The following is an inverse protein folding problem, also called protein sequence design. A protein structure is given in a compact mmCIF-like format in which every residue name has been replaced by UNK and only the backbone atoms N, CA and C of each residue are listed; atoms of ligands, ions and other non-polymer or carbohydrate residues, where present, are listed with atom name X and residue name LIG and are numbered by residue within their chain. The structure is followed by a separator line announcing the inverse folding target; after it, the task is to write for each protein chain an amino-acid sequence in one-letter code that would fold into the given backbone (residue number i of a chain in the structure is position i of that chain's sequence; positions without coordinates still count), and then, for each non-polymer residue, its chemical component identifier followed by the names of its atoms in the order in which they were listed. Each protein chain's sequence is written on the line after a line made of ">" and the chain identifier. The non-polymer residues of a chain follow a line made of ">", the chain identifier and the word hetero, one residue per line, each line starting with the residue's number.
data_IF_430154462476
#
_entry.id   IF_430154462476
#
_cell.length_a   1.000
_cell.length_b   1.000
_cell.length_c   1.000
_cell.angle_alpha   90.00
_cell.angle_beta   90.00
_cell.angle_gamma   90.00
#
_symmetry.space_group_name_H-M   'P 1'
#
loop_
_entity.id
_entity.type
_entity.pdbx_description
1 polymer ?
#
# COMPACT_ATOMS: atom_id res chain seq x y z
N UNK A 1 -7.45 -5.98 -3.74
CA UNK A 1 -7.21 -4.64 -4.61
C UNK A 1 -6.02 -3.57 -3.82
N UNK A 2 -5.06 -3.67 -5.13
CA UNK A 2 -4.03 -2.73 -4.78
C UNK A 2 -3.88 -1.51 -5.61
N UNK A 3 -4.17 -0.54 -4.97
CA UNK A 3 -3.85 0.96 -5.52
C UNK A 3 -2.64 1.46 -5.00
N UNK A 4 -1.89 1.94 -5.97
CA UNK A 4 -0.94 2.93 -5.75
C UNK A 4 -0.94 4.25 -6.53
N UNK A 5 -0.89 4.98 -4.88
CA UNK A 5 -1.59 6.28 -4.88
C UNK A 5 0.04 7.11 -5.48
N UNK A 6 -0.53 8.05 -6.72
CA UNK A 6 0.49 9.16 -7.06
C UNK A 6 0.27 10.22 -6.33
N UNK A 7 1.77 11.16 -6.43
CA UNK A 7 1.79 11.84 -5.83
C UNK A 7 0.83 13.37 -6.00
N UNK A 8 0.80 13.47 -7.18
CA UNK A 8 -0.09 15.04 -7.71
C UNK A 8 -1.74 14.37 -7.64
N UNK A 9 -2.18 13.15 -7.02
CA UNK A 9 -3.31 12.14 -6.78
C UNK A 9 -4.44 12.47 -7.39
N UNK A 10 -4.90 12.03 -8.87
CA UNK A 10 -6.38 12.39 -9.27
C UNK A 10 -7.33 11.28 -9.08
N UNK A 11 -7.93 11.96 -8.08
CA UNK A 11 -8.63 11.47 -7.11
C UNK A 11 -9.88 10.80 -7.96
N UNK A 12 -10.94 11.04 -8.94
CA UNK A 12 -11.54 10.60 -9.86
C UNK A 12 -11.03 9.49 -10.45
N UNK A 13 -9.89 9.49 -11.06
CA UNK A 13 -9.30 8.56 -11.92
C UNK A 13 -8.78 7.01 -10.75
N UNK A 14 -8.74 7.54 -9.29
CA UNK A 14 -7.87 6.41 -8.98
C UNK A 14 -9.36 5.65 -8.53
N UNK A 15 -10.44 6.65 -8.22
CA UNK A 15 -11.50 5.85 -7.59
C UNK A 15 -11.91 4.80 -8.97
N UNK A 16 -11.78 5.30 -10.68
CA UNK A 16 -12.30 4.37 -11.57
C UNK A 16 -11.50 3.10 -11.52
N UNK A 17 -9.97 3.42 -11.47
CA UNK A 17 -8.81 2.78 -11.24
C UNK A 17 -9.52 1.46 -10.19
N UNK A 18 -9.61 1.71 -9.11
CA UNK A 18 -10.02 0.97 -8.26
C UNK A 18 -11.46 0.01 -8.18
N UNK A 19 -12.28 0.80 -8.98
CA UNK A 19 -13.84 0.06 -9.39
C UNK A 19 -13.20 -0.87 -10.29
N UNK A 20 -12.78 -0.45 -11.00
CA UNK A 20 -12.28 -1.64 -12.49
C UNK A 20 -11.34 -2.38 -11.84
N UNK A 21 -10.58 -2.95 -11.01
CA UNK A 21 -9.99 -3.65 -10.18
C UNK A 21 -10.85 -4.33 -9.41
N UNK A 22 -11.75 -4.08 -8.47
CA UNK A 22 -12.79 -4.62 -7.95
C UNK A 22 -13.83 -5.13 -8.71
N UNK A 23 -14.21 -5.14 -9.58
CA UNK A 23 -14.74 -6.01 -10.62
C UNK A 23 -13.79 -6.87 -11.54
N UNK A 24 -12.58 -6.65 -11.72
CA UNK A 24 -11.95 -7.66 -12.67
C UNK A 24 -11.63 -8.68 -11.69
N UNK A 25 -11.76 -8.69 -10.25
CA UNK A 25 -11.12 -9.56 -9.15
C UNK A 25 -12.52 -10.01 -8.68
N UNK A 26 -13.46 -9.15 -8.47
CA UNK A 26 -15.11 -10.44 -8.29
C UNK A 26 -15.69 -10.73 -9.43
N UNK A 27 -15.33 -10.84 -11.03
CA UNK A 27 -15.12 -11.32 -12.16
C UNK A 27 -16.65 -10.95 -12.61
N UNK A 28 -16.65 -9.70 -12.48
CA UNK A 28 -18.32 -8.96 -12.80
C UNK A 28 -17.54 -7.88 -13.68
N UNK A 29 -19.00 -7.61 -14.58
CA UNK A 29 -18.59 -6.59 -15.93
C UNK A 29 -18.52 -5.12 -15.39
N UNK A 30 -17.32 -4.50 -15.46
CA UNK A 30 -17.15 -3.20 -15.47
C UNK A 30 -18.36 -2.06 -15.92
N UNK A 31 -19.30 -1.50 -15.10
CA UNK A 31 -20.19 -0.19 -15.86
C UNK A 31 -19.34 0.64 -16.58
N UNK A 32 -19.87 1.06 -17.93
CA UNK A 32 -19.01 1.92 -18.90
C UNK A 32 -19.69 3.18 -17.95
N UNK A 33 -20.63 3.21 -17.32
CA UNK A 33 -21.28 4.49 -17.08
C UNK A 33 -20.33 5.47 -16.05
N UNK A 34 -18.93 4.48 -15.62
CA UNK A 34 -18.23 4.94 -14.65
C UNK A 34 -17.66 6.05 -15.00
N UNK A 35 -16.98 6.31 -16.36
CA UNK A 35 -16.06 7.55 -17.15
C UNK A 35 -16.77 8.85 -16.59
N UNK A 36 -17.77 8.85 -16.63
CA UNK A 36 -18.93 10.10 -16.88
C UNK A 36 -19.44 10.59 -15.20
N UNK A 37 -18.93 9.83 -14.20
CA UNK A 37 -19.47 9.85 -12.97
C UNK A 37 -18.47 10.95 -12.36
N UNK A 38 -19.34 11.77 -11.98
CA UNK A 38 -18.66 12.36 -10.28
C UNK A 38 -18.30 11.99 -9.48
N UNK A 39 -17.11 12.73 -8.81
CA UNK A 39 -16.35 11.73 -7.67
C UNK A 39 -17.39 11.27 -6.52
N UNK A 40 -18.41 12.08 -5.89
CA UNK A 40 -19.71 11.67 -5.07
C UNK A 40 -20.04 10.35 -5.73
N UNK A 41 -20.51 10.26 -6.90
CA UNK A 41 -21.05 9.08 -7.37
C UNK A 41 -19.97 8.07 -7.57
N UNK A 42 -18.47 7.95 -7.66
CA UNK A 42 -17.67 7.16 -7.95
C UNK A 42 -17.72 6.21 -6.47
N UNK A 43 -17.51 7.44 -5.06
CA UNK A 43 -17.11 7.31 -3.88
C UNK A 43 -18.67 6.38 -3.42
N UNK A 44 -20.10 6.45 -4.10
CA UNK A 44 -20.89 5.83 -3.16
C UNK A 44 -21.03 4.26 -4.40
N UNK A 45 -20.40 4.62 -5.61
CA UNK A 45 -20.37 2.85 -6.11
C UNK A 45 -19.09 1.92 -5.63
N UNK A 46 -18.05 2.41 -5.54
CA UNK A 46 -17.41 1.68 -4.69
C UNK A 46 -17.89 1.42 -3.21
N UNK A 47 -18.73 1.76 -2.16
CA UNK A 47 -18.94 1.66 -1.46
C UNK A 47 -20.56 0.88 -1.50
N UNK A 48 -21.15 0.43 -2.09
CA UNK A 48 -22.04 -0.21 -2.31
C UNK A 48 -21.46 -1.32 -3.33
N UNK A 49 -20.76 -1.18 -3.71
CA UNK A 49 -19.71 -2.25 -4.34
C UNK A 49 -19.45 -3.53 -3.08
N UNK A 50 -18.68 -2.65 -2.16
CA UNK A 50 -17.58 -3.58 -1.26
C UNK A 50 -18.77 -3.96 -0.02
N UNK A 51 -20.20 -2.96 0.28
CA UNK A 51 -20.71 -3.56 1.42
C UNK A 51 -21.74 -4.82 0.72
N UNK A 52 -21.61 -4.94 -0.88
CA UNK A 52 -22.11 -6.03 -1.03
C UNK A 52 -21.67 -7.60 -0.73
N UNK A 53 -19.90 -6.69 -1.09
CA UNK A 53 -18.89 -8.25 -1.40
C UNK A 53 -18.76 -8.62 0.33
N UNK A 54 -19.26 -8.37 1.09
CA UNK A 54 -19.24 -8.30 2.77
C UNK A 54 -18.03 -8.39 3.53
N UNK A 55 -17.11 -8.89 3.02
CA UNK A 55 -15.34 -8.72 3.73
C UNK A 55 -14.45 -7.83 1.98
N UNK A 56 -14.01 -7.27 2.18
CA UNK A 56 -12.66 -6.61 1.67
C UNK A 56 -11.18 -6.41 2.30
N UNK A 57 -9.96 -6.46 1.32
CA UNK A 57 -9.19 -6.04 2.05
C UNK A 57 -8.71 -5.01 0.65
N UNK A 58 -8.03 -3.94 0.92
CA UNK A 58 -7.53 -3.03 0.29
C UNK A 58 -6.17 -2.08 0.30
N UNK A 59 -5.15 -2.05 -0.22
CA UNK A 59 -3.50 -1.77 0.36
C UNK A 59 -4.22 -0.06 -1.52
N UNK A 60 -3.63 0.72 0.15
CA UNK A 60 -3.37 1.87 -0.90
C UNK A 60 -1.60 2.30 -0.82
N UNK A 61 -1.18 2.27 -1.54
CA UNK A 61 0.70 2.26 -1.86
C UNK A 61 1.33 3.48 -1.77
N UNK A 62 1.51 4.00 -1.27
CA UNK A 62 2.62 5.16 -1.62
C UNK A 62 2.05 6.05 -1.25
N UNK A 63 1.39 6.38 -0.39
CA UNK A 63 0.17 7.93 0.19
C UNK A 63 1.22 8.75 0.84
N UNK A 64 1.02 10.00 -0.18
CA UNK A 64 1.84 10.71 -0.46
C UNK A 64 1.58 12.07 0.52
N UNK A 65 -0.59 12.39 0.97
CA UNK A 65 -0.95 13.73 1.56
C UNK A 65 -2.19 12.96 2.53
N UNK A 66 -2.46 13.36 3.57
CA UNK A 66 -3.55 13.55 4.98
C UNK A 66 -4.76 13.35 3.58
N UNK A 67 -4.79 14.51 2.65
CA UNK A 67 -5.71 14.77 2.18
C UNK A 67 -6.58 12.83 1.56
N UNK A 68 -5.64 12.34 1.27
CA UNK A 68 -6.01 11.25 0.53
C UNK A 68 -6.95 10.53 1.82
N UNK A 69 -6.31 10.23 2.43
CA UNK A 69 -7.07 9.75 3.85
C UNK A 69 -8.38 10.32 4.00
N UNK A 70 -8.69 11.17 4.10
CA UNK A 70 -9.95 12.64 4.25
C UNK A 70 -10.52 12.32 3.30
N UNK A 71 -10.28 11.81 1.85
CA UNK A 71 -11.65 12.00 0.98
C UNK A 71 -11.49 10.43 0.93
N UNK A 72 -10.73 9.26 0.96
CA UNK A 72 -10.97 8.14 0.71
C UNK A 72 -12.12 7.62 1.67
N UNK A 73 -12.08 7.59 2.99
CA UNK A 73 -12.65 6.95 4.14
C UNK A 73 -13.97 7.24 4.06
N UNK A 74 -14.37 8.09 2.80
CA UNK A 74 -16.34 8.01 2.97
C UNK A 74 -16.37 7.03 1.31
N UNK A 75 -15.33 6.40 0.57
CA UNK A 75 -15.57 5.38 -0.24
C UNK A 75 -15.95 3.93 0.37
N UNK A 76 -15.49 3.75 1.64
CA UNK A 76 -14.94 2.39 2.33
C UNK A 76 -16.24 2.54 3.10
N UNK A 77 -16.82 1.05 3.16
CA UNK A 77 -18.08 1.15 4.28
C UNK A 77 -18.17 0.88 5.50
N UNK A 78 -17.67 1.56 6.68
CA UNK A 78 -18.17 1.06 8.01
C UNK A 78 -18.78 -0.27 8.52
N UNK A 79 -18.30 -1.16 8.96
CA UNK A 79 -18.40 -2.39 9.14
C UNK A 79 -17.79 -3.65 9.87
N UNK A 80 -18.42 -4.59 10.82
CA UNK A 80 -17.02 -5.31 11.57
C UNK A 80 -17.05 -6.58 10.83
N UNK A 81 -17.32 -6.58 9.27
CA UNK A 81 -17.19 -8.14 8.22
C UNK A 81 -15.35 -8.57 8.08
N UNK A 82 -15.04 -7.91 9.27
CA UNK A 82 -12.86 -8.13 8.90
C UNK A 82 -12.93 -7.30 7.47
N UNK A 83 -13.23 -6.52 7.67
CA UNK A 83 -12.70 -5.60 6.52
C UNK A 83 -11.79 -5.43 7.07
N UNK A 84 -10.32 -4.59 5.89
CA UNK A 84 -9.29 -4.23 6.29
C UNK A 84 -8.71 -3.15 4.97
N UNK A 85 -8.01 -2.22 5.63
CA UNK A 85 -7.90 -1.28 4.78
C UNK A 85 -6.11 -1.01 5.03
N UNK A 86 -5.17 -0.94 4.02
CA UNK A 86 -3.33 -1.23 4.64
C UNK A 86 -3.22 0.01 3.65
N UNK A 87 -2.71 1.11 4.40
CA UNK A 87 -2.06 2.50 4.00
C UNK A 87 -0.18 2.03 4.27
N UNK A 88 0.34 2.49 2.77
CA UNK A 88 1.61 2.59 3.24
C UNK A 88 2.37 3.91 2.94
N UNK A 89 3.34 4.28 3.52
CA UNK A 89 3.54 6.03 3.26
C UNK A 89 4.97 6.09 3.71
N UNK A 90 5.61 6.74 3.14
CA UNK A 90 7.20 7.60 3.62
C UNK A 90 7.03 8.78 4.50
N UNK A 91 5.85 9.09 4.75
CA UNK A 91 5.57 10.39 5.80
C UNK A 91 4.39 9.75 7.34
N UNK A 92 4.89 10.11 8.13
CA UNK A 92 4.93 9.74 9.43
C UNK A 92 3.90 10.54 10.17
N UNK A 93 3.31 11.95 9.03
CA UNK A 93 2.13 12.59 9.26
C UNK A 93 0.96 12.19 8.66
N UNK A 94 1.22 11.66 7.60
CA UNK A 94 0.01 11.03 6.75
C UNK A 94 -0.16 9.79 7.60
N UNK A 95 0.18 9.15 7.92
CA UNK A 95 0.61 7.46 9.11
C UNK A 95 -0.27 8.30 9.86
N UNK A 96 -0.08 9.28 11.07
CA UNK A 96 -0.64 9.59 12.30
C UNK A 96 -1.76 10.17 11.88
N UNK A 97 -1.94 10.79 10.86
CA UNK A 97 -3.55 11.84 10.61
C UNK A 97 -4.47 10.23 10.10
N UNK A 98 -4.44 9.65 9.16
CA UNK A 98 -4.83 8.63 8.82
C UNK A 98 -5.50 7.81 10.08
N UNK A 99 -4.92 7.54 11.38
CA UNK A 99 -5.11 6.33 12.71
C UNK A 99 -5.98 7.56 13.74
N UNK A 100 -5.51 8.56 13.48
CA UNK A 100 -6.35 9.20 14.38
C UNK A 100 -8.17 9.09 14.53
N UNK A 101 -8.49 8.64 13.46
CA UNK A 101 -9.65 8.91 13.51
C UNK A 101 -10.27 7.66 13.14
N UNK A 102 -9.35 6.21 13.39
CA UNK A 102 -9.96 5.10 12.54
C UNK A 102 -10.01 3.87 13.87
N UNK A 103 -9.24 4.12 14.80
CA UNK A 103 -8.74 3.17 15.53
C UNK A 103 -7.29 2.47 15.20
N UNK A 104 -7.16 2.89 13.77
CA UNK A 104 -5.92 2.44 12.96
C UNK A 104 -4.45 1.61 13.60
N UNK A 105 -4.14 1.08 13.16
CA UNK A 105 -2.10 0.70 14.08
C UNK A 105 -1.25 1.85 13.26
N UNK A 106 -0.67 2.58 13.55
CA UNK A 106 0.41 2.54 12.76
C UNK A 106 1.66 1.71 12.99
N UNK A 107 2.35 0.69 12.05
CA UNK A 107 3.48 -0.11 11.91
C UNK A 107 4.67 0.88 11.56
N UNK A 108 5.63 1.38 12.29
CA UNK A 108 6.81 1.83 11.86
C UNK A 108 7.48 0.81 11.37
N UNK A 109 8.42 0.97 10.22
CA UNK A 109 8.86 0.13 9.36
C UNK A 109 10.50 0.37 10.22
N UNK A 110 10.86 -1.08 10.56
CA UNK A 110 12.31 -0.70 11.17
C UNK A 110 13.80 -1.30 10.22
N UNK A 111 14.99 -0.93 10.27
CA UNK A 111 15.77 -1.51 9.25
C UNK A 111 16.09 -2.93 9.82
N UNK A 112 16.63 -3.02 8.55
CA UNK A 112 16.82 -4.62 8.65
C UNK A 112 18.20 -5.30 10.01
N UNK A 113 17.98 -6.17 11.05
CA UNK A 113 19.10 -6.41 11.67
C UNK A 113 20.56 -6.48 10.45
N UNK A 114 21.61 -6.78 11.24
CA UNK A 114 23.00 -7.19 10.50
C UNK A 114 22.42 -8.49 9.72
N UNK A 115 22.39 -9.53 10.84
CA UNK A 115 21.90 -10.80 10.11
C UNK A 115 21.12 -11.02 8.86
N UNK A 116 20.22 -10.26 9.00
CA UNK A 116 18.94 -10.61 8.20
C UNK A 116 19.45 -9.66 6.95
N UNK A 117 20.49 -8.14 7.10
CA UNK A 117 21.32 -7.83 6.08
C UNK A 117 21.94 -8.63 5.22
N UNK A 118 22.83 -9.31 6.13
CA UNK A 118 24.22 -9.93 5.20
C UNK A 118 23.13 -11.21 4.51
N UNK A 119 21.70 -11.93 5.16
CA UNK A 119 21.63 -12.68 4.58
C UNK A 119 20.68 -12.35 3.00
N UNK A 120 19.94 -11.35 3.13
CA UNK A 120 19.98 -10.26 1.47
C UNK A 120 20.72 -10.22 0.57
N UNK A 121 22.09 -9.89 1.34
CA UNK A 121 22.76 -9.50 0.12
C UNK A 121 23.72 -10.69 -0.24
N UNK A 122 23.70 -11.16 0.76
CA UNK A 122 24.00 -12.95 -0.27
C UNK A 122 23.44 -13.68 -0.92
N UNK A 123 22.30 -13.25 -1.12
CA UNK A 123 20.90 -13.80 -2.04
C UNK A 123 20.88 -12.91 -2.90
N UNK A 124 20.57 -11.90 -3.04
CA UNK A 124 21.21 -11.19 -4.19
C UNK A 124 22.53 -10.61 -5.12
N UNK A 125 23.56 -10.85 -4.11
CA UNK A 125 24.92 -11.28 -4.79
C UNK A 125 25.21 -12.21 -5.67
N UNK A 126 24.88 -13.23 -4.41
CA UNK A 126 26.13 -14.88 -4.58
C UNK A 126 25.05 -15.85 -4.97
N UNK A 127 23.39 -15.13 -4.99
CA UNK A 127 22.57 -16.01 -5.81
C UNK A 127 22.40 -17.51 -4.94
N UNK A 128 22.41 -16.82 -3.33
CA UNK A 128 21.92 -17.52 -2.39
C UNK A 128 23.14 -18.30 -1.72
N UNK A 129 24.13 -18.51 -2.23
CA UNK A 129 25.32 -18.95 -2.01
C UNK A 129 26.31 -18.21 -1.00
N UNK A 130 27.26 -18.58 -0.11
CA UNK A 130 28.53 -17.78 0.51
C UNK A 130 28.97 -17.18 -0.04
N UNK A 131 29.35 -15.88 0.74
CA UNK A 131 30.40 -14.83 0.03
C UNK A 131 31.37 -15.34 -0.05
N UNK A 132 32.17 -15.51 -0.86
CA UNK A 132 33.48 -16.05 -1.18
C UNK A 132 35.06 -15.12 -0.31
N UNK A 133 35.39 -15.96 0.89
CA UNK A 133 36.58 -15.45 1.48
C UNK A 133 36.84 -14.27 0.94
N UNK A 134 37.85 -14.27 -0.05
CA UNK A 134 38.43 -12.86 -0.66
C UNK A 134 37.26 -11.62 -0.52
N UNK A 135 36.55 -11.36 -0.74
CA UNK A 135 34.89 -10.77 -1.05
C UNK A 135 34.60 -10.07 0.63
N UNK A 136 34.71 -10.82 1.98
CA UNK A 136 33.76 -11.24 3.43
C UNK A 136 34.08 -9.51 3.53
N UNK A 137 35.46 -9.15 3.71
CA UNK A 137 35.64 -7.10 4.41
C UNK A 137 35.11 -6.39 3.44
N UNK A 138 34.96 -6.79 1.66
CA UNK A 138 33.97 -5.44 0.98
C UNK A 138 32.82 -5.49 0.97
N UNK A 139 32.40 -6.67 1.29
CA UNK A 139 30.69 -6.85 1.49
C UNK A 139 30.60 -6.85 2.90
N UNK A 140 31.49 -6.84 4.14
CA UNK A 140 30.77 -5.89 5.00
C UNK A 140 31.21 -4.55 5.36
N UNK A 141 32.17 -3.44 4.70
CA UNK A 141 32.05 -2.23 4.43
C UNK A 141 30.83 -1.84 3.53
N UNK A 142 30.26 -3.03 2.69
CA UNK A 142 29.17 -2.00 1.77
C UNK A 142 27.96 -2.24 2.83
N UNK A 143 27.40 -3.38 3.54
CA UNK A 143 27.04 -3.53 4.65
C UNK A 143 26.46 -2.01 5.42
N UNK A 144 27.75 -1.95 5.76
CA UNK A 144 27.83 -1.14 6.77
C UNK A 144 27.35 0.24 6.55
N UNK A 145 27.62 0.57 5.06
CA UNK A 145 27.01 1.93 4.66
C UNK A 145 25.43 1.46 4.55
N UNK A 146 24.90 0.52 4.02
CA UNK A 146 23.51 0.48 3.59
C UNK A 146 22.88 0.49 4.99
N UNK A 147 23.24 0.31 6.39
CA UNK A 147 22.77 0.96 7.97
C UNK A 147 21.14 0.19 7.83
N UNK A 148 21.46 -1.30 6.90
CA UNK A 148 20.26 -2.25 7.34
C UNK A 148 18.92 -1.53 6.12
N UNK A 149 19.04 -0.81 5.14
CA UNK A 149 18.29 -0.03 4.22
C UNK A 149 17.89 -1.02 3.33
N UNK A 150 16.92 -2.17 3.05
CA UNK A 150 16.56 -2.83 1.68
C UNK A 150 16.47 -1.89 0.40
N UNK A 151 17.43 -1.90 -0.31
CA UNK A 151 16.82 -0.93 -1.85
C UNK A 151 15.56 -2.11 -2.57
#
# INVERSE_FOLDING_TARGET
>A
SWVTVSQTCDFPKLLRDLIWQLHEEGKKPVPQSIESMTTAKLKKFVNDFLQRAGRYAIVFDDVWDVEFWNEIKFALPEGNYGNRVMLTTRNADVASASCTESQAYVYKMEPLAIEDSWTLFCNKIFKGNRCPAHLMDVAQAVLDKCDGLPL
#
